data_IF_257643778832
#
_entry.id   IF_257643778832
#
_cell.length_a   1.000
_cell.length_b   1.000
_cell.length_c   1.000
_cell.angle_alpha   90.00
_cell.angle_beta   90.00
_cell.angle_gamma   90.00
#
_symmetry.space_group_name_H-M   'P 1'
#
loop_
_entity.id
_entity.type
_entity.pdbx_description
1 polymer ?
#
# COMPACT_ATOMS: atom_id res chain seq x y z
N UNK A 1 -13.89 14.68 2.70
CA UNK A 1 -12.86 13.67 2.26
C UNK A 1 -13.98 11.93 2.14
N UNK A 2 -14.97 12.02 1.23
CA UNK A 2 -15.83 10.51 1.33
C UNK A 2 -15.16 10.12 0.06
N UNK A 3 -14.29 8.76 0.23
CA UNK A 3 -14.11 7.99 -0.53
C UNK A 3 -14.98 7.86 -1.43
N UNK A 4 -14.49 7.60 -2.84
CA UNK A 4 -15.30 6.82 -4.02
C UNK A 4 -15.12 5.43 -3.59
N UNK A 5 -16.42 5.20 -2.88
CA UNK A 5 -16.83 3.76 -2.48
C UNK A 5 -17.66 3.08 -3.97
N UNK A 6 -17.13 1.72 -4.15
CA UNK A 6 -18.16 0.98 -4.98
C UNK A 6 -18.81 -0.35 -4.42
N UNK A 7 -19.73 -0.38 -4.35
CA UNK A 7 -21.05 -1.47 -4.00
C UNK A 7 -21.28 -2.33 -5.02
N UNK A 8 -21.15 -3.51 -4.42
CA UNK A 8 -22.19 -4.71 -5.85
C UNK A 8 -23.64 -4.00 -5.54
N UNK A 9 -23.96 -4.19 -7.29
CA UNK A 9 -25.60 -4.05 -7.28
C UNK A 9 -26.04 -4.88 -7.24
N UNK A 10 -27.09 -5.54 -6.72
CA UNK A 10 -27.34 -6.73 -5.88
C UNK A 10 -29.32 -6.80 -6.91
N UNK A 11 -29.51 -7.38 -7.80
CA UNK A 11 -31.28 -7.90 -8.08
C UNK A 11 -31.88 -7.38 -6.78
N UNK A 12 -32.09 -7.66 -5.65
CA UNK A 12 -32.69 -7.00 -4.93
C UNK A 12 -32.69 -5.54 -4.58
N UNK A 13 -31.55 -5.11 -4.80
CA UNK A 13 -31.31 -3.21 -4.36
C UNK A 13 -32.23 -3.01 -5.53
N UNK A 14 -31.86 -3.42 -6.90
CA UNK A 14 -32.52 -2.72 -7.85
C UNK A 14 -34.24 -2.42 -7.71
N UNK A 15 -34.55 -3.55 -7.14
CA UNK A 15 -36.17 -3.90 -7.14
C UNK A 15 -36.78 -2.87 -6.15
N UNK A 16 -35.63 -2.50 -5.08
CA UNK A 16 -36.02 -1.71 -3.95
C UNK A 16 -36.12 -0.03 -4.87
N UNK A 17 -35.03 0.23 -5.59
CA UNK A 17 -34.88 1.52 -6.13
C UNK A 17 -35.61 2.00 -7.28
N UNK A 18 -35.99 0.38 -7.97
CA UNK A 18 -37.24 0.77 -8.81
C UNK A 18 -38.54 1.73 -8.73
N UNK A 19 -40.05 1.46 -7.38
CA UNK A 19 -40.62 2.24 -7.34
C UNK A 19 -40.23 3.63 -7.00
N UNK A 20 -38.94 4.20 -6.01
CA UNK A 20 -38.93 5.05 -5.06
C UNK A 20 -38.78 6.15 -6.36
N UNK A 21 -37.88 5.67 -8.03
CA UNK A 21 -37.41 6.32 -8.82
C UNK A 21 -38.65 7.24 -9.23
N UNK A 22 -39.73 7.53 -9.10
CA UNK A 22 -41.00 8.47 -9.38
C UNK A 22 -40.78 9.53 -8.39
N UNK A 23 -40.52 9.45 -7.19
CA UNK A 23 -40.65 10.30 -6.10
C UNK A 23 -39.12 11.30 -6.33
N UNK A 24 -38.22 10.57 -6.21
CA UNK A 24 -36.77 11.14 -6.12
C UNK A 24 -36.93 13.00 -6.85
N UNK A 25 -35.81 13.53 -6.32
CA UNK A 25 -35.12 14.77 -6.76
C UNK A 25 -34.88 14.57 -8.11
N UNK A 26 -35.04 15.66 -8.81
CA UNK A 26 -34.49 15.16 -10.89
C UNK A 26 -32.89 14.98 -10.75
N UNK A 27 -32.26 15.36 -10.12
CA UNK A 27 -30.51 15.25 -9.61
C UNK A 27 -30.34 13.82 -9.51
N UNK A 28 -31.37 13.34 -8.28
CA UNK A 28 -30.80 12.11 -8.09
C UNK A 28 -31.49 10.85 -9.00
N UNK A 29 -32.42 11.35 -9.78
CA UNK A 29 -32.95 10.79 -10.73
C UNK A 29 -32.37 10.26 -11.71
N UNK A 30 -31.59 11.42 -12.39
CA UNK A 30 -30.98 11.54 -13.79
C UNK A 30 -29.34 10.30 -13.04
N UNK A 31 -28.81 10.63 -11.78
CA UNK A 31 -27.30 9.80 -11.52
C UNK A 31 -28.08 8.30 -11.49
N UNK A 32 -29.05 7.83 -10.88
CA UNK A 32 -29.48 6.49 -10.61
C UNK A 32 -30.04 6.19 -12.21
N UNK A 33 -30.45 7.15 -12.82
CA UNK A 33 -30.66 6.00 -14.28
C UNK A 33 -30.05 5.75 -15.33
N UNK A 34 -28.65 5.56 -15.20
CA UNK A 34 -27.90 4.92 -15.37
C UNK A 34 -27.82 3.11 -15.41
N UNK A 35 -27.58 2.94 -13.67
CA UNK A 35 -27.78 1.77 -13.35
C UNK A 35 -28.94 1.09 -12.91
N UNK A 36 -30.35 1.66 -13.78
CA UNK A 36 -31.35 0.71 -13.79
C UNK A 36 -31.88 0.18 -15.54
N UNK A 37 -31.25 0.61 -15.94
CA UNK A 37 -31.43 0.42 -17.87
C UNK A 37 -30.64 -1.16 -18.02
N UNK A 38 -30.74 -1.99 -18.43
CA UNK A 38 -30.58 -3.35 -19.24
C UNK A 38 -29.62 -3.05 -20.48
N UNK A 39 -28.40 -3.27 -20.11
CA UNK A 39 -27.67 -4.33 -19.02
C UNK A 39 -27.47 -3.70 -17.80
N UNK A 40 -28.01 -4.28 -16.69
CA UNK A 40 -27.55 -3.29 -15.65
C UNK A 40 -26.35 -3.44 -15.01
N UNK A 41 -25.57 -2.43 -14.40
CA UNK A 41 -24.69 -2.66 -14.59
C UNK A 41 -24.24 -3.68 -12.64
N UNK A 42 -22.75 -4.35 -12.89
CA UNK A 42 -22.66 -5.22 -11.77
C UNK A 42 -22.32 -4.02 -10.02
N UNK A 43 -22.07 -2.48 -10.16
CA UNK A 43 -21.72 -1.86 -9.14
C UNK A 43 -22.39 -0.54 -9.59
N UNK A 44 -22.02 0.02 -8.66
CA UNK A 44 -22.69 1.33 -8.30
C UNK A 44 -21.57 2.30 -7.00
N UNK A 45 -21.65 3.85 -7.63
CA UNK A 45 -21.22 4.42 -6.65
C UNK A 45 -21.62 4.53 -5.15
N UNK A 46 -21.34 4.45 -4.25
CA UNK A 46 -22.04 4.95 -2.42
C UNK A 46 -22.28 5.88 -2.21
N UNK A 47 -22.07 7.43 -2.67
CA UNK A 47 -21.81 8.15 -2.60
C UNK A 47 -23.63 8.73 -3.39
N UNK A 48 -24.29 8.08 -4.85
CA UNK A 48 -25.41 8.31 -4.86
C UNK A 48 -26.55 7.25 -3.67
N UNK A 49 -26.45 6.27 -3.20
CA UNK A 49 -27.10 5.54 -2.22
C UNK A 49 -26.93 6.32 -0.77
N UNK A 50 -26.11 6.77 -0.48
CA UNK A 50 -25.50 8.04 0.71
C UNK A 50 -26.74 9.21 0.63
N UNK A 51 -26.63 9.52 -1.00
CA UNK A 51 -27.87 10.92 -1.34
C UNK A 51 -29.21 10.45 -0.95
N UNK A 52 -29.42 9.13 -1.28
CA UNK A 52 -30.68 9.17 -1.48
C UNK A 52 -31.13 8.01 0.08
N UNK A 53 -30.44 8.06 0.93
CA UNK A 53 -30.84 7.61 2.33
C UNK A 53 -30.70 9.40 3.18
N UNK A 54 -29.65 10.06 2.62
CA UNK A 54 -30.28 11.54 3.45
C UNK A 54 -31.47 12.03 3.16
N UNK A 55 -31.71 11.67 1.77
CA UNK A 55 -32.74 12.69 1.60
C UNK A 55 -34.36 12.10 1.89
N UNK A 56 -34.23 10.90 2.23
CA UNK A 56 -35.31 10.41 2.81
C UNK A 56 -35.67 10.15 4.30
N UNK A 57 -34.50 10.89 4.97
CA UNK A 57 -34.26 11.14 6.05
C UNK A 57 -35.15 12.43 6.31
N UNK A 58 -34.83 13.27 4.83
CA UNK A 58 -35.35 14.80 4.88
C UNK A 58 -36.88 15.24 5.24
N UNK A 59 -37.70 16.07 5.47
CA UNK A 59 -39.32 16.03 5.82
C UNK A 59 -39.60 16.05 4.26
N UNK A 60 -39.04 16.89 3.49
CA UNK A 60 -39.56 16.76 1.92
C UNK A 60 -39.24 15.04 1.26
N UNK A 61 -38.57 14.69 1.84
CA UNK A 61 -38.13 13.11 1.52
C UNK A 61 -39.58 11.74 2.30
N UNK A 62 -39.39 12.14 3.12
CA UNK A 62 -40.67 11.27 3.96
C UNK A 62 -42.27 11.74 3.80
N UNK A 63 -42.27 12.92 3.67
CA UNK A 63 -43.48 13.53 3.18
C UNK A 63 -43.33 13.12 1.25
N UNK A 64 -42.56 12.74 0.87
CA UNK A 64 -43.07 12.60 -0.33
C UNK A 64 -43.05 11.10 -1.09
N UNK A 65 -41.92 10.19 0.06
CA UNK A 65 -42.72 8.90 0.76
C UNK A 65 -44.05 8.30 0.93
N UNK A 66 -44.41 9.11 2.40
CA UNK A 66 -45.46 8.62 2.49
C UNK A 66 -46.71 8.77 1.54
N UNK A 67 -46.94 9.83 0.44
CA UNK A 67 -47.74 9.87 -0.53
C UNK A 67 -47.66 8.41 -1.31
N UNK A 68 -46.70 7.80 -1.46
CA UNK A 68 -47.16 6.90 -2.42
C UNK A 68 -47.07 5.34 -1.81
N UNK A 69 -47.61 5.57 0.07
CA UNK A 69 -47.81 4.70 0.75
C UNK A 69 -46.18 3.78 1.38
N UNK A 70 -45.38 4.29 1.16
CA UNK A 70 -43.72 3.61 1.39
C UNK A 70 -42.89 4.15 2.88
N UNK A 71 -42.51 3.84 3.78
CA UNK A 71 -42.28 3.90 4.97
C UNK A 71 -40.51 4.78 4.33
N UNK A 72 -40.46 5.95 5.46
CA UNK A 72 -39.06 6.36 4.83
C UNK A 72 -37.82 5.11 6.04
N UNK A 73 -38.39 4.47 6.69
CA UNK A 73 -37.32 3.62 7.59
C UNK A 73 -36.58 2.81 6.59
N UNK A 74 -37.49 2.24 5.79
CA UNK A 74 -36.96 1.34 4.88
C UNK A 74 -35.90 1.38 4.10
N UNK A 75 -35.96 3.07 3.57
CA UNK A 75 -34.81 3.71 3.00
C UNK A 75 -33.60 4.72 3.45
N UNK A 76 -33.71 5.00 5.04
CA UNK A 76 -33.07 5.22 5.83
C UNK A 76 -31.48 4.64 5.94
N UNK A 77 -31.56 3.40 5.61
CA UNK A 77 -30.41 2.89 5.40
C UNK A 77 -31.14 1.90 4.00
N UNK A 78 -30.26 1.75 2.72
CA UNK A 78 -31.01 0.69 1.79
C UNK A 78 -30.27 -0.42 2.71
N UNK A 79 -31.48 -0.93 3.33
CA UNK A 79 -31.34 -1.78 4.52
C UNK A 79 -29.95 -2.76 4.10
N UNK A 80 -28.78 -2.83 5.34
CA UNK A 80 -27.71 -3.19 5.50
C UNK A 80 -27.22 -4.10 4.07
N UNK A 81 -27.00 -3.81 2.61
CA UNK A 81 -26.29 -4.48 2.16
C UNK A 81 -25.99 -6.11 1.78
N UNK A 82 -27.21 -6.64 2.33
CA UNK A 82 -26.66 -7.97 2.62
C UNK A 82 -26.47 -8.69 2.35
N UNK A 83 -24.52 -9.20 2.09
CA UNK A 83 -23.68 -9.74 1.23
C UNK A 83 -24.02 -8.62 -0.09
N UNK A 84 -23.45 -7.23 -0.59
CA UNK A 84 -23.15 -6.12 -1.40
C UNK A 84 -21.40 -6.55 -0.68
N UNK A 85 -20.64 -6.53 -2.03
CA UNK A 85 -19.24 -6.55 -1.37
C UNK A 85 -18.70 -4.78 -1.52
N UNK A 86 -18.03 -4.59 -0.59
CA UNK A 86 -17.21 -2.87 -0.70
C UNK A 86 -15.88 -3.66 -1.93
N UNK A 87 -16.17 -2.44 -2.95
CA UNK A 87 -14.91 -2.07 -3.66
C UNK A 87 -14.19 -4.20 -4.30
N UNK A 88 -15.67 -5.19 -4.94
CA UNK A 88 -15.37 -5.83 -5.22
C UNK A 88 -13.64 -6.26 -6.30
N UNK A 89 -13.66 -5.02 -7.29
CA UNK A 89 -12.27 -4.61 -7.97
C UNK A 89 -11.51 -4.92 -7.52
N UNK A 90 -11.26 -4.32 -5.86
CA UNK A 90 -10.01 -4.49 -5.15
C UNK A 90 -8.69 -5.46 -4.72
N UNK A 91 -8.10 -5.37 -5.60
CA UNK A 91 -7.37 -7.23 -5.52
C UNK A 91 -6.23 -6.36 -4.07
N UNK A 92 -6.60 -6.58 -2.75
CA UNK A 92 -5.51 -6.55 -1.65
C UNK A 92 -4.80 -7.74 -1.45
N UNK A 93 -3.41 -6.85 -2.42
CA UNK A 93 -2.18 -8.19 -2.78
C UNK A 93 -1.96 -9.14 -1.46
N UNK A 94 -1.00 -9.70 -1.62
CA UNK A 94 -0.64 -11.51 -0.56
C UNK A 94 -0.22 -9.84 0.64
N UNK A 95 -0.98 -10.70 1.72
CA UNK A 95 -0.70 -9.79 3.11
C UNK A 95 0.45 -10.78 3.31
N UNK A 96 1.42 -9.91 3.77
CA UNK A 96 2.95 -10.13 4.03
C UNK A 96 2.99 -10.26 5.68
N UNK A 97 3.10 -11.32 6.53
CA UNK A 97 2.79 -10.72 8.05
C UNK A 97 4.34 -10.07 8.32
N UNK A 98 4.15 -9.62 8.70
CA UNK A 98 4.93 -8.98 10.02
C UNK A 98 6.05 -9.99 10.67
N UNK A 99 7.84 -9.82 10.23
CA UNK A 99 8.53 -10.60 10.51
C UNK A 99 8.90 -10.69 12.01
N UNK A 100 8.54 -12.04 12.58
CA UNK A 100 8.66 -12.13 14.24
C UNK A 100 9.86 -11.47 15.16
N UNK A 101 9.42 -11.12 16.51
CA UNK A 101 10.71 -10.07 16.75
C UNK A 101 11.91 -11.06 17.18
N UNK A 102 12.31 -12.44 16.83
CA UNK A 102 13.36 -13.40 17.12
C UNK A 102 14.31 -13.24 15.53
N UNK A 103 13.67 -13.69 14.22
CA UNK A 103 14.01 -13.17 13.51
C UNK A 103 14.58 -11.95 12.85
N UNK A 104 13.55 -10.56 13.55
CA UNK A 104 15.03 -9.48 13.25
C UNK A 104 16.26 -8.99 14.31
N UNK A 105 16.01 -9.74 15.73
CA UNK A 105 16.85 -9.70 16.58
C UNK A 105 17.81 -10.65 16.00
N UNK A 106 17.79 -11.82 15.33
CA UNK A 106 19.21 -12.44 14.45
C UNK A 106 19.48 -11.84 13.36
N UNK A 107 18.81 -10.93 12.45
CA UNK A 107 19.32 -10.43 11.74
C UNK A 107 19.97 -9.18 11.91
N UNK A 108 19.73 -8.67 12.83
CA UNK A 108 20.22 -7.50 13.70
C UNK A 108 21.67 -7.89 13.80
N UNK A 109 21.96 -9.20 14.85
CA UNK A 109 23.19 -8.99 15.18
C UNK A 109 23.89 -9.74 13.93
N UNK A 110 23.30 -10.52 13.13
CA UNK A 110 24.38 -10.61 11.94
C UNK A 110 24.70 -9.41 11.01
N UNK A 111 24.07 -8.45 11.05
CA UNK A 111 24.67 -7.26 10.50
C UNK A 111 25.71 -6.72 11.56
N UNK A 112 25.55 -6.43 12.32
CA UNK A 112 26.40 -5.99 13.52
C UNK A 112 27.72 -6.85 13.57
N UNK A 113 27.82 -8.26 13.17
CA UNK A 113 28.79 -8.56 13.39
C UNK A 113 29.37 -8.50 11.62
N UNK A 114 28.83 -8.23 10.58
CA UNK A 114 29.22 -7.83 9.41
C UNK A 114 30.39 -6.75 9.53
N UNK A 115 29.49 -5.48 9.70
CA UNK A 115 29.97 -4.64 10.01
C UNK A 115 31.50 -4.28 10.84
N UNK A 116 31.70 -5.01 11.90
CA UNK A 116 32.77 -4.90 12.53
C UNK A 116 33.58 -5.85 11.98
N UNK A 117 33.34 -6.90 11.26
CA UNK A 117 34.20 -7.74 10.51
C UNK A 117 35.09 -6.70 9.36
N UNK A 118 34.18 -5.60 8.34
CA UNK A 118 34.97 -4.69 8.02
C UNK A 118 35.59 -3.66 8.65
N UNK A 119 35.20 -3.40 9.67
CA UNK A 119 35.52 -2.35 10.34
C UNK A 119 37.09 -2.77 10.84
N UNK A 120 37.13 -4.11 11.34
CA UNK A 120 38.12 -4.81 11.46
C UNK A 120 39.08 -5.07 10.62
N UNK A 121 38.42 -5.40 9.43
CA UNK A 121 39.39 -5.54 8.03
C UNK A 121 39.79 -4.43 7.79
N UNK A 122 39.88 -3.28 7.75
CA UNK A 122 39.88 -2.08 7.08
C UNK A 122 40.83 -1.68 7.89
N UNK A 123 41.18 -1.79 9.80
CA UNK A 123 42.31 -1.08 10.66
C UNK A 123 43.00 -2.18 10.62
N UNK A 124 43.11 -3.25 10.20
CA UNK A 124 44.24 -4.54 10.04
C UNK A 124 44.94 -3.86 8.67
N UNK A 125 44.69 -3.69 7.63
CA UNK A 125 44.82 -3.64 6.15
C UNK A 125 46.21 -1.88 6.59
N UNK A 126 45.41 -1.04 7.11
CA UNK A 126 45.95 0.27 7.83
C UNK A 126 47.45 -0.02 8.69
N UNK A 127 46.88 -0.77 9.87
CA UNK A 127 47.70 -1.07 11.09
C UNK A 127 49.57 -1.60 10.16
N UNK A 128 49.09 -2.54 9.11
CA UNK A 128 50.17 -3.32 8.62
C UNK A 128 50.78 -2.43 7.83
N UNK A 129 49.83 -1.73 6.77
CA UNK A 129 50.69 -0.60 6.12
C UNK A 129 51.75 0.66 6.98
N UNK A 130 51.03 0.63 8.03
CA UNK A 130 51.68 1.99 9.17
C UNK A 130 52.84 1.35 9.76
N UNK A 131 52.64 -0.48 10.34
CA UNK A 131 54.01 -0.95 10.53
C UNK A 131 55.59 -0.94 9.74
N UNK A 132 54.84 -1.48 7.70
CA UNK A 132 55.50 -1.63 7.29
C UNK A 132 56.44 0.14 6.73
N UNK A 133 55.60 0.66 7.01
CA UNK A 133 56.54 2.17 6.40
C UNK A 133 57.30 2.83 7.68
N UNK A 134 56.98 2.41 8.71
CA UNK A 134 57.68 2.89 9.80
C UNK A 134 58.87 1.61 10.62
N UNK A 135 58.94 0.45 10.00
CA UNK A 135 59.76 -0.17 10.23
C UNK A 135 60.71 -0.40 8.59
N UNK A 136 60.23 0.09 7.43
CA UNK A 136 61.20 0.84 6.47
C UNK A 136 62.04 1.99 6.96
N UNK A 137 61.67 3.22 7.74
CA UNK A 137 62.76 4.16 7.89
C UNK A 137 63.16 4.08 8.93
N UNK A 138 63.05 2.72 9.85
CA UNK A 138 63.95 2.57 11.34
C UNK A 138 65.08 1.88 11.00
N UNK A 139 64.68 0.99 9.32
CA UNK A 139 65.43 -0.27 9.70
C UNK A 139 66.76 0.24 8.32
N UNK A 140 66.96 1.10 7.23
CA UNK A 140 67.46 2.08 6.61
C UNK A 140 67.36 1.02 4.97
N UNK A 141 66.27 0.07 4.92
CA UNK A 141 65.89 -0.75 3.83
C UNK A 141 65.57 0.12 2.66
N UNK A 142 65.34 1.30 2.37
CA UNK A 142 64.67 2.03 1.81
C UNK A 142 65.88 1.70 0.44
N UNK A 143 67.07 1.94 0.40
CA UNK A 143 67.89 1.89 -0.94
C UNK A 143 68.60 0.13 -0.93
N UNK A 144 68.26 -0.45 -0.46
CA UNK A 144 68.54 -2.03 -0.67
C UNK A 144 67.42 -3.05 -1.60
N UNK A 145 66.41 -2.46 -1.49
CA UNK A 145 65.22 -3.30 -2.52
C UNK A 145 65.54 -2.69 -4.03
N UNK A 146 65.71 -1.30 -4.15
CA UNK A 146 66.11 -0.44 -5.38
C UNK A 146 67.59 -1.45 -5.84
N UNK A 147 68.14 -2.03 -5.10
CA UNK A 147 69.32 -2.25 -5.78
C UNK A 147 69.57 -3.98 -5.94
N UNK A 148 68.86 -4.36 -5.20
CA UNK A 148 68.58 -5.53 -5.29
C UNK A 148 67.86 -5.94 -6.88
N UNK A 149 66.72 -5.70 -6.98
CA UNK A 149 66.06 -5.09 -8.19
C UNK A 149 66.75 -4.92 -9.71
N UNK A 150 67.69 -4.23 -9.10
CA UNK A 150 68.59 -3.86 -10.15
C UNK A 150 69.67 -5.24 -10.73
N UNK A 151 70.08 -5.86 -9.25
CA UNK A 151 70.79 -6.55 -9.28
C UNK A 151 70.25 -8.08 -10.10
N UNK A 152 69.22 -7.96 -9.46
CA UNK A 152 68.29 -9.35 -10.31
C UNK A 152 68.45 -9.08 -11.70
N UNK A 153 67.82 -8.23 -11.96
CA UNK A 153 67.85 -7.49 -13.58
C UNK A 153 69.03 -7.79 -14.20
N UNK A 154 69.87 -7.64 -14.20
CA UNK A 154 71.73 -8.08 -14.27
C UNK A 154 72.09 -9.19 -14.67
N UNK A 155 71.70 -10.05 -13.46
CA UNK A 155 72.00 -11.75 -13.54
C UNK A 155 70.97 -12.57 -14.38
N UNK A 156 69.90 -12.08 -14.91
CA UNK A 156 69.11 -12.67 -15.84
C UNK A 156 69.45 -11.96 -17.14
N UNK A 157 69.98 -11.96 -17.50
CA UNK A 157 70.76 -10.98 -19.30
C UNK A 157 72.16 -11.69 -19.70
#
# INVERSE_FOLDING_TARGET
MSADLNISLRPHVVDALRPIRVVLPRDLQTQLHPFLIEPTPQTIPYSILSRISQWSQSDSGRSALQHVGRDAADYTMISLLAGATTSPEKNFGPYTPPKEPHIIANEQKLERRAITAIVNGLVSIFATGMAVWWASDRTGFRDEWVRGWHVLLSVAY
#
